data_IF_600840300126
#
_entry.id   IF_600840300126
#
_cell.length_a   1.000
_cell.length_b   1.000
_cell.length_c   1.000
_cell.angle_alpha   90.00
_cell.angle_beta   90.00
_cell.angle_gamma   90.00
#
_symmetry.space_group_name_H-M   'P 1'
#
loop_
_entity.id
_entity.type
_entity.pdbx_description
1 polymer ?
#
# COMPACT_ATOMS: atom_id res chain seq x y z
N UNK A 1 4.74 -1.37 -14.25
CA UNK A 1 5.56 -1.60 -13.54
C UNK A 1 4.94 -2.96 -12.59
N UNK A 2 6.04 -4.00 -11.95
CA UNK A 2 5.99 -5.21 -12.02
C UNK A 2 4.90 -5.59 -10.98
N UNK A 3 3.59 -6.40 -10.79
CA UNK A 3 2.45 -6.75 -9.94
C UNK A 3 3.18 -7.12 -8.14
N UNK A 4 4.06 -7.97 -8.94
CA UNK A 4 5.01 -8.46 -7.85
C UNK A 4 6.01 -7.28 -6.90
N UNK A 5 6.42 -6.23 -7.52
CA UNK A 5 7.08 -5.24 -6.88
C UNK A 5 6.21 -4.34 -6.10
N UNK A 6 4.89 -3.70 -7.20
CA UNK A 6 4.03 -3.26 -6.23
C UNK A 6 3.56 -4.24 -5.12
N UNK A 7 2.81 -5.03 -4.77
CA UNK A 7 2.51 -5.88 -3.66
C UNK A 7 3.67 -5.99 -2.78
N UNK A 8 5.63 -6.04 -2.79
CA UNK A 8 6.37 -5.73 -1.77
C UNK A 8 6.47 -4.54 -1.41
N UNK A 9 6.16 -3.58 -2.36
CA UNK A 9 5.95 -1.87 -1.54
C UNK A 9 4.94 -1.83 -0.82
N UNK A 10 3.67 -2.37 -0.98
CA UNK A 10 2.54 -2.21 -0.18
C UNK A 10 2.37 -2.97 0.98
N UNK A 11 3.13 -4.13 0.85
CA UNK A 11 3.41 -4.68 2.43
C UNK A 11 4.29 -4.07 3.10
N UNK A 12 5.72 -3.28 2.41
CA UNK A 12 6.68 -2.98 3.42
C UNK A 12 5.80 -1.44 3.70
N UNK A 13 4.77 -0.71 2.99
CA UNK A 13 4.31 0.42 3.28
C UNK A 13 3.31 0.37 4.82
N UNK A 14 2.44 -0.67 4.50
CA UNK A 14 1.44 -0.91 5.09
C UNK A 14 1.36 -2.28 5.67
N UNK A 15 2.76 -2.58 6.82
CA UNK A 15 2.79 -3.91 7.50
C UNK A 15 1.47 -4.17 8.28
N UNK A 16 0.78 -3.43 8.49
CA UNK A 16 -0.65 -4.29 9.33
C UNK A 16 -1.63 -4.67 8.44
N UNK A 17 -1.74 -4.39 6.71
CA UNK A 17 -2.67 -4.76 6.23
C UNK A 17 -2.21 -5.86 5.40
N UNK A 18 -3.29 -7.27 5.52
CA UNK A 18 -2.44 -8.37 4.20
C UNK A 18 -3.29 -7.63 2.82
N UNK A 19 -2.48 -7.29 1.79
CA UNK A 19 -2.48 -7.14 0.28
C UNK A 19 -2.57 -7.63 -0.23
N UNK A 20 -3.77 -8.35 -1.36
CA UNK A 20 -3.23 -9.40 -2.52
C UNK A 20 -4.30 -9.37 -3.65
N UNK A 21 -4.20 -9.17 -4.79
CA UNK A 21 -4.46 -8.99 -5.66
C UNK A 21 -5.42 -10.35 -5.76
N UNK A 22 -6.74 -10.17 -6.43
CA UNK A 22 -7.93 -11.44 -6.31
C UNK A 22 -7.12 -11.71 -8.23
N UNK A 23 -7.53 -13.10 -8.27
CA UNK A 23 -6.92 -13.30 -9.88
C UNK A 23 -7.91 -12.93 -10.46
N UNK A 24 -9.18 -12.26 -10.53
CA UNK A 24 -9.53 -11.47 -11.47
C UNK A 24 -9.19 -10.07 -11.91
N UNK A 25 -8.43 -9.70 -10.98
CA UNK A 25 -7.59 -8.22 -11.07
C UNK A 25 -8.07 -7.54 -10.11
N UNK A 26 -9.21 -7.71 -9.28
CA UNK A 26 -9.38 -6.66 -7.86
C UNK A 26 -8.20 -7.28 -6.99
N UNK A 27 -8.42 -5.72 -6.03
CA UNK A 27 -6.90 -5.74 -4.87
C UNK A 27 -8.15 -5.85 -3.81
N UNK A 28 -7.49 -6.49 -2.69
CA UNK A 28 -7.68 -6.62 -1.74
C UNK A 28 -7.18 -6.15 -0.49
N UNK A 29 -7.33 -5.31 0.62
CA UNK A 29 -6.18 -4.80 1.91
C UNK A 29 -7.40 -5.57 2.82
N UNK A 30 -7.10 -6.37 3.62
CA UNK A 30 -7.23 -6.93 4.95
C UNK A 30 -6.50 -6.42 6.24
N UNK A 31 -7.12 -5.62 7.20
CA UNK A 31 -6.94 -5.06 8.46
C UNK A 31 -8.01 -4.70 9.41
N UNK A 32 -8.37 -4.02 9.91
CA UNK A 32 -9.39 -3.54 10.68
C UNK A 32 -10.55 -3.71 9.98
N UNK A 33 -10.47 -3.29 8.40
CA UNK A 33 -11.43 -3.53 7.57
C UNK A 33 -11.37 -4.26 6.69
N UNK A 34 -12.23 -5.08 5.61
CA UNK A 34 -12.01 -5.39 4.18
C UNK A 34 -12.03 -4.28 3.34
N UNK A 35 -10.88 -3.77 2.96
CA UNK A 35 -11.72 -3.33 1.49
C UNK A 35 -11.13 -3.51 0.00
N UNK A 36 -12.25 -3.60 -0.84
CA UNK A 36 -11.46 -4.16 -2.57
C UNK A 36 -11.76 -2.71 -3.32
N UNK A 37 -10.77 -2.94 -4.52
CA UNK A 37 -10.90 -2.13 -5.29
C UNK A 37 -10.47 -2.64 -6.60
N UNK A 38 -11.28 -2.07 -8.14
CA UNK A 38 -11.23 -2.67 -8.99
C UNK A 38 -9.68 -2.66 -9.38
N UNK A 39 -8.59 -1.93 -9.04
CA UNK A 39 -7.19 -1.06 -9.30
C UNK A 39 -6.57 -0.62 -7.91
N UNK A 40 -5.66 -0.88 -8.18
CA UNK A 40 -4.46 -0.38 -7.14
C UNK A 40 -4.48 1.03 -6.76
N UNK A 41 -4.73 1.76 -7.86
CA UNK A 41 -5.17 3.49 -7.44
C UNK A 41 -5.84 3.33 -6.40
N UNK A 42 -7.69 3.32 -6.53
CA UNK A 42 -8.95 2.74 -5.92
C UNK A 42 -8.73 2.24 -4.68
N UNK A 43 -7.78 1.12 -4.46
CA UNK A 43 -7.11 0.58 -3.30
C UNK A 43 -6.61 1.44 -2.17
N UNK A 44 -5.70 2.21 -2.98
CA UNK A 44 -5.04 3.18 -1.98
C UNK A 44 -5.28 4.46 -1.90
N UNK A 45 -6.14 4.92 -2.77
CA UNK A 45 -7.37 5.86 -2.02
C UNK A 45 -8.19 5.33 -1.16
N UNK A 46 -9.09 4.09 -0.78
CA UNK A 46 -9.19 3.46 0.45
C UNK A 46 -8.70 3.24 1.52
N UNK A 47 -7.32 2.99 1.48
CA UNK A 47 -6.23 2.75 2.38
C UNK A 47 -6.19 4.15 3.26
N UNK A 48 -6.30 4.90 2.14
CA UNK A 48 -5.69 6.45 2.53
C UNK A 48 -6.89 7.07 3.66
N UNK A 49 -8.37 6.79 3.15
CA UNK A 49 -9.06 7.40 4.39
C UNK A 49 -9.26 6.33 5.45
N UNK A 50 -8.94 4.87 5.42
CA UNK A 50 -9.49 3.79 6.30
C UNK A 50 -7.82 3.60 7.49
N UNK A 51 -7.13 4.13 6.56
CA UNK A 51 -5.55 4.04 7.94
C UNK A 51 -4.80 5.16 7.31
N UNK A 52 -5.13 7.08 7.81
CA UNK A 52 -4.33 8.02 7.31
C UNK A 52 -3.07 7.78 8.18
N UNK A 53 -2.61 7.34 8.76
CA UNK A 53 -1.70 6.84 9.89
C UNK A 53 -0.28 5.76 8.98
N UNK A 54 -0.55 5.19 8.45
CA UNK A 54 -0.18 3.98 8.20
C UNK A 54 0.39 5.27 6.47
N UNK A 55 -0.10 5.71 6.08
CA UNK A 55 0.12 6.07 4.61
C UNK A 55 0.63 7.21 4.51
N UNK A 56 0.68 8.25 6.27
CA UNK A 56 1.48 8.81 6.63
C UNK A 56 2.82 8.28 7.17
N UNK A 57 2.78 7.04 7.76
CA UNK A 57 4.29 6.30 8.07
C UNK A 57 4.99 5.92 6.62
N UNK A 58 4.06 5.48 6.02
CA UNK A 58 4.24 5.12 4.47
C UNK A 58 5.50 6.05 3.79
N UNK A 59 4.85 7.58 3.80
CA UNK A 59 5.53 8.86 3.11
C UNK A 59 6.18 9.06 4.14
N UNK A 60 6.36 8.79 5.32
CA UNK A 60 7.79 9.15 6.01
C UNK A 60 8.99 8.28 5.94
N UNK A 61 8.55 6.91 5.56
CA UNK A 61 9.29 5.66 4.83
C UNK A 61 10.16 5.96 3.46
N UNK A 62 9.32 6.81 2.63
CA UNK A 62 9.56 7.25 1.41
C UNK A 62 10.48 8.25 1.47
N UNK A 63 10.70 9.18 1.84
CA UNK A 63 11.19 10.55 2.37
C UNK A 63 12.58 10.42 2.78
N UNK A 64 12.76 9.30 3.75
CA UNK A 64 13.98 8.64 4.17
C UNK A 64 14.68 7.77 4.03
N UNK A 65 14.33 7.08 2.45
CA UNK A 65 15.14 5.97 1.50
C UNK A 65 15.38 7.30 0.40
N UNK A 66 14.70 8.02 0.46
CA UNK A 66 15.59 8.93 -0.86
C UNK A 66 16.49 9.82 -0.22
N UNK A 67 16.54 10.13 1.24
CA UNK A 67 17.34 10.98 1.82
C UNK A 67 19.00 10.47 1.95
N UNK A 68 18.72 8.94 2.09
CA UNK A 68 19.88 8.26 2.26
C UNK A 68 20.60 8.26 1.00
N UNK A 69 19.84 8.28 -0.34
CA UNK A 69 20.91 8.14 -1.93
C UNK A 69 21.42 9.49 -2.07
N UNK A 70 21.22 10.43 -1.14
CA UNK A 70 21.86 11.78 -1.44
C UNK A 70 22.96 12.37 -0.22
N UNK A 71 23.38 11.68 0.35
CA UNK A 71 24.22 11.23 1.33
C UNK A 71 25.96 11.37 1.27
#
# INVERSE_FOLDING_TARGET
>A
MDERVALLLLHHLFPEWAIMPDGSGVWRAIGRILISAPDLDGLMESLAVADPDAVRRAASLLAESGRLRTG
#
